data_IF_304901529527
#
_entry.id   IF_304901529527
#
_cell.length_a   1.000
_cell.length_b   1.000
_cell.length_c   1.000
_cell.angle_alpha   90.00
_cell.angle_beta   90.00
_cell.angle_gamma   90.00
#
_symmetry.space_group_name_H-M   'P 1'
#
loop_
_entity.id
_entity.type
_entity.pdbx_description
1 polymer ?
#
# COMPACT_ATOMS: atom_id res chain seq x y z
N UNK A 1 -32.07 1.16 -35.08
CA UNK A 1 -29.82 0.75 -34.79
C UNK A 1 -30.02 -0.08 -33.77
N UNK A 2 -29.77 -1.11 -34.60
CA UNK A 2 -29.58 -2.47 -33.20
C UNK A 2 -28.14 -2.09 -32.77
N UNK A 3 -28.70 -2.19 -31.12
CA UNK A 3 -27.65 -2.31 -30.25
C UNK A 3 -26.41 -3.17 -30.38
N UNK A 4 -25.26 -2.64 -30.81
CA UNK A 4 -24.13 -3.52 -30.93
C UNK A 4 -23.25 -3.57 -30.01
N UNK A 5 -22.29 -4.83 -29.97
CA UNK A 5 -20.95 -4.54 -28.17
C UNK A 5 -20.09 -4.09 -29.20
N UNK A 6 -18.96 -3.36 -27.98
CA UNK A 6 -17.89 -3.06 -28.67
C UNK A 6 -16.89 -4.24 -28.20
N UNK A 7 -17.33 -5.23 -27.14
CA UNK A 7 -16.15 -6.11 -27.44
C UNK A 7 -17.50 -7.45 -26.19
N UNK A 8 -16.80 -8.55 -27.32
CA UNK A 8 -17.08 -9.89 -27.39
C UNK A 8 -16.17 -10.89 -26.49
N UNK A 9 -16.73 -11.28 -25.22
CA UNK A 9 -15.53 -12.63 -24.84
C UNK A 9 -16.41 -13.78 -25.42
N UNK A 10 -15.71 -14.76 -25.96
CA UNK A 10 -16.51 -15.92 -26.52
C UNK A 10 -15.58 -17.18 -26.33
N UNK A 11 -16.09 -18.22 -26.78
CA UNK A 11 -15.30 -19.49 -26.24
C UNK A 11 -14.55 -20.28 -24.86
N UNK A 12 -15.31 -19.62 -24.15
CA UNK A 12 -15.03 -19.61 -22.76
C UNK A 12 -15.63 -20.42 -21.70
N UNK A 13 -15.90 -20.69 -20.28
CA UNK A 13 -16.72 -20.74 -19.12
C UNK A 13 -16.94 -19.44 -18.52
N UNK A 14 -18.42 -18.78 -19.16
CA UNK A 14 -18.30 -17.84 -17.81
C UNK A 14 -19.14 -17.52 -16.52
N UNK A 15 -18.55 -17.16 -14.99
CA UNK A 15 -18.86 -17.07 -13.87
C UNK A 15 -19.65 -16.03 -13.60
N UNK A 16 -21.45 -15.50 -13.74
CA UNK A 16 -22.25 -14.38 -14.17
C UNK A 16 -22.06 -13.53 -12.45
N UNK A 17 -21.80 -14.43 -11.15
CA UNK A 17 -22.29 -14.48 -9.70
C UNK A 17 -23.42 -14.04 -9.14
N UNK A 18 -24.72 -14.14 -10.16
CA UNK A 18 -25.98 -13.67 -10.05
C UNK A 18 -26.02 -15.01 -9.20
N UNK A 19 -26.87 -14.17 -8.18
CA UNK A 19 -27.91 -14.81 -7.31
C UNK A 19 -28.85 -15.44 -7.75
N UNK A 20 -29.73 -14.99 -8.73
CA UNK A 20 -30.86 -15.81 -9.48
C UNK A 20 -30.66 -16.04 -11.01
N UNK A 21 -30.79 -17.18 -11.22
CA UNK A 21 -30.88 -18.13 -12.77
C UNK A 21 -29.02 -18.42 -12.64
N UNK A 22 -29.08 -18.36 -14.24
CA UNK A 22 -27.82 -19.56 -14.12
C UNK A 22 -26.48 -18.57 -13.79
N UNK A 23 -25.79 -19.17 -13.00
CA UNK A 23 -24.06 -18.70 -12.41
C UNK A 23 -23.34 -19.04 -13.84
N UNK A 24 -23.85 -19.52 -14.82
CA UNK A 24 -22.87 -20.19 -15.89
C UNK A 24 -23.66 -19.57 -17.04
N UNK A 25 -22.60 -19.03 -17.94
CA UNK A 25 -22.62 -18.87 -19.33
C UNK A 25 -21.58 -19.14 -20.14
N UNK A 26 -21.59 -19.15 -21.66
CA UNK A 26 -21.08 -19.20 -22.42
C UNK A 26 -19.85 -17.79 -23.20
N UNK A 27 -20.76 -16.86 -22.83
CA UNK A 27 -19.94 -15.57 -23.69
C UNK A 27 -20.74 -13.82 -22.69
N UNK A 28 -20.48 -12.85 -23.09
CA UNK A 28 -20.66 -11.72 -22.46
C UNK A 28 -20.57 -10.87 -23.63
N UNK A 29 -21.47 -10.07 -23.75
CA UNK A 29 -21.13 -9.02 -24.95
C UNK A 29 -20.88 -7.70 -23.66
N UNK A 30 -20.33 -6.65 -24.15
CA UNK A 30 -19.61 -5.48 -23.17
C UNK A 30 -20.01 -4.18 -24.42
N UNK A 31 -20.52 -3.25 -23.66
CA UNK A 31 -21.39 -1.68 -24.65
C UNK A 31 -20.64 -0.39 -23.76
N UNK A 32 -19.83 0.00 -23.98
CA UNK A 32 -19.43 1.26 -23.38
C UNK A 32 -18.94 1.08 -21.64
N UNK A 33 -18.09 0.23 -21.72
CA UNK A 33 -17.56 -0.68 -20.30
C UNK A 33 -18.71 -0.63 -19.42
N UNK A 34 -19.85 -1.60 -19.99
CA UNK A 34 -20.81 -2.37 -19.03
C UNK A 34 -21.40 -3.57 -19.91
N UNK A 35 -21.52 -4.49 -19.28
CA UNK A 35 -22.25 -5.82 -19.43
C UNK A 35 -23.45 -5.40 -19.84
N UNK A 36 -23.72 -5.73 -21.64
CA UNK A 36 -24.91 -5.52 -22.28
C UNK A 36 -25.80 -6.99 -22.53
N UNK A 37 -24.89 -8.11 -22.21
CA UNK A 37 -25.99 -9.37 -22.12
C UNK A 37 -24.79 -10.26 -21.69
N UNK A 38 -25.53 -12.01 -20.97
CA UNK A 38 -24.70 -12.71 -20.78
C UNK A 38 -25.89 -13.98 -21.74
N UNK A 39 -25.17 -14.98 -22.31
CA UNK A 39 -25.77 -15.89 -22.86
C UNK A 39 -24.87 -16.92 -23.67
N UNK A 40 -25.40 -17.95 -24.35
CA UNK A 40 -24.30 -18.39 -25.17
C UNK A 40 -23.88 -17.65 -26.74
N UNK A 41 -23.36 -18.35 -26.88
CA UNK A 41 -21.89 -18.02 -27.97
C UNK A 41 -23.05 -17.37 -29.20
N UNK A 42 -23.82 -18.00 -29.52
CA UNK A 42 -24.70 -17.96 -30.45
C UNK A 42 -25.67 -17.11 -30.84
N UNK A 43 -26.25 -16.90 -29.39
CA UNK A 43 -27.37 -15.76 -28.90
C UNK A 43 -26.40 -14.62 -29.58
N UNK A 44 -25.28 -14.17 -28.52
CA UNK A 44 -24.67 -12.65 -28.38
C UNK A 44 -24.09 -12.45 -29.64
N UNK A 45 -23.12 -13.76 -30.16
CA UNK A 45 -22.83 -13.13 -31.90
C UNK A 45 -23.36 -11.95 -32.59
N UNK A 46 -24.43 -12.23 -32.67
CA UNK A 46 -25.52 -11.05 -33.55
C UNK A 46 -25.66 -9.75 -32.79
N UNK A 47 -25.33 -9.77 -31.52
CA UNK A 47 -24.62 -8.10 -30.97
C UNK A 47 -23.25 -7.74 -31.66
N UNK A 48 -22.48 -8.72 -32.29
CA UNK A 48 -21.34 -7.98 -33.04
C UNK A 48 -21.65 -6.91 -34.37
N UNK A 49 -20.80 -5.95 -34.70
CA UNK A 49 -20.36 -5.33 -35.67
C UNK A 49 -19.34 -5.41 -36.25
N UNK A 50 -19.07 -4.83 -36.91
CA UNK A 50 -17.73 -4.45 -37.66
C UNK A 50 -16.38 -4.02 -36.80
N UNK A 51 -16.65 -3.20 -35.77
CA UNK A 51 -15.92 -2.52 -35.14
C UNK A 51 -16.53 -3.25 -33.82
N UNK A 52 -16.32 -4.95 -33.55
CA UNK A 52 -16.44 -5.36 -32.17
C UNK A 52 -15.53 -6.17 -31.85
N UNK A 53 -14.67 -5.68 -31.13
CA UNK A 53 -13.48 -6.69 -30.58
C UNK A 53 -14.13 -7.73 -30.35
N UNK A 54 -13.10 -8.88 -30.93
CA UNK A 54 -13.51 -10.36 -30.65
C UNK A 54 -12.97 -10.94 -29.68
N UNK A 55 -13.22 -11.20 -28.24
CA UNK A 55 -11.59 -12.01 -27.13
C UNK A 55 -12.13 -13.50 -27.34
N UNK A 56 -11.25 -14.48 -28.24
CA UNK A 56 -11.28 -16.17 -27.78
C UNK A 56 -11.23 -16.24 -26.20
N UNK A 57 -11.70 -17.01 -25.35
CA UNK A 57 -11.37 -17.26 -24.03
C UNK A 57 -10.69 -18.64 -24.19
N UNK A 58 -10.32 -19.08 -25.54
CA UNK A 58 -10.22 -20.57 -25.44
C UNK A 58 -9.91 -21.39 -23.85
N UNK A 59 -11.52 -22.12 -24.08
CA UNK A 59 -12.02 -22.74 -22.69
C UNK A 59 -11.90 -21.93 -21.42
N UNK A 60 -10.94 -21.19 -21.32
CA UNK A 60 -10.63 -20.33 -20.07
C UNK A 60 -11.75 -19.96 -19.32
N UNK A 61 -11.47 -19.80 -18.39
CA UNK A 61 -12.75 -18.94 -17.12
C UNK A 61 -12.78 -17.63 -17.08
N UNK A 62 -13.55 -16.90 -17.49
CA UNK A 62 -13.89 -15.88 -17.39
C UNK A 62 -14.97 -15.32 -15.88
N UNK A 63 -14.40 -14.56 -14.95
CA UNK A 63 -15.00 -14.11 -13.46
C UNK A 63 -15.32 -13.08 -13.49
N UNK A 64 -16.29 -11.88 -12.40
CA UNK A 64 -16.14 -10.59 -12.28
C UNK A 64 -14.74 -10.90 -11.73
N UNK A 65 -14.28 -9.61 -12.35
CA UNK A 65 -12.97 -8.68 -11.32
C UNK A 65 -13.03 -8.87 -9.73
N UNK A 66 -11.93 -8.90 -9.16
CA UNK A 66 -12.25 -9.03 -7.15
C UNK A 66 -12.36 -7.92 -6.93
N UNK A 67 -12.86 -7.37 -5.24
CA UNK A 67 -12.99 -6.43 -4.81
C UNK A 67 -11.88 -7.15 -3.69
N UNK A 68 -10.80 -6.00 -2.82
CA UNK A 68 -10.59 -6.59 -2.28
C UNK A 68 -11.44 -5.84 -0.73
N UNK A 69 -11.86 -6.48 -0.04
CA UNK A 69 -12.43 -5.80 0.67
C UNK A 69 -12.21 -4.46 2.17
N UNK A 70 -10.75 -5.30 2.09
CA UNK A 70 -10.14 -4.26 3.70
C UNK A 70 -8.87 -4.35 3.34
N UNK A 71 -8.13 -3.17 2.55
CA UNK A 71 -6.69 -2.48 2.41
C UNK A 71 -6.51 -1.27 2.54
N UNK A 72 -5.61 -0.92 3.52
CA UNK A 72 -4.93 0.06 3.26
C UNK A 72 -3.41 0.45 1.95
N UNK A 73 -4.14 1.08 0.98
CA UNK A 73 -3.90 0.79 -0.46
C UNK A 73 -2.84 1.57 -0.81
N UNK A 74 -2.88 3.38 0.16
CA UNK A 74 -1.84 4.13 -0.34
C UNK A 74 -0.78 4.12 0.66
N UNK A 75 -0.65 2.82 2.06
CA UNK A 75 0.42 2.67 2.62
C UNK A 75 0.61 1.44 2.01
N UNK A 76 0.00 0.53 1.51
CA UNK A 76 0.67 -0.51 0.62
C UNK A 76 1.74 0.14 -1.51
N UNK A 77 0.77 0.96 -1.42
CA UNK A 77 1.22 1.24 -2.56
C UNK A 77 3.01 2.51 -2.38
N UNK A 78 2.93 3.12 -1.37
CA UNK A 78 4.15 3.74 -1.00
C UNK A 78 5.36 2.59 -0.58
N UNK A 79 4.92 2.11 -0.13
CA UNK A 79 5.37 0.62 0.50
C UNK A 79 6.24 -0.32 -0.70
N UNK A 80 5.57 -0.36 -1.96
CA UNK A 80 5.65 -1.11 -3.39
C UNK A 80 6.71 -0.24 -4.31
N UNK A 81 6.87 1.23 -3.50
CA UNK A 81 7.73 2.14 -3.84
C UNK A 81 9.32 2.32 -3.58
N UNK A 82 9.14 1.54 -2.12
CA UNK A 82 10.48 1.66 -1.61
C UNK A 82 11.35 0.57 -2.33
N UNK A 83 12.80 0.39 -1.62
CA UNK A 83 13.75 -0.28 -2.16
C UNK A 83 13.35 -1.84 -1.25
N UNK A 84 13.17 -3.13 -1.75
CA UNK A 84 12.91 -3.85 -1.51
C UNK A 84 14.48 -5.00 -1.45
N UNK A 85 15.15 -5.14 -0.12
CA UNK A 85 16.46 -6.18 0.04
C UNK A 85 15.87 -6.97 0.78
N UNK A 86 15.34 -7.96 0.98
CA UNK A 86 15.02 -8.70 1.43
C UNK A 86 15.92 -10.18 0.68
N UNK A 87 16.00 -10.01 -0.38
CA UNK A 87 16.74 -11.40 -1.17
C UNK A 87 18.29 -10.95 -1.05
N UNK A 88 18.90 -9.71 -0.62
CA UNK A 88 19.98 -9.54 -0.51
C UNK A 88 20.91 -10.57 0.18
N UNK A 89 21.82 -10.83 -0.25
CA UNK A 89 23.05 -11.91 0.47
C UNK A 89 24.70 -11.03 0.99
N UNK A 90 24.79 -10.42 0.53
CA UNK A 90 25.84 -8.99 1.00
C UNK A 90 25.30 -7.68 1.33
N UNK A 91 25.87 -7.33 2.59
CA UNK A 91 26.10 -5.36 2.38
C UNK A 91 26.52 -4.89 1.25
N UNK A 92 27.19 -4.95 0.12
CA UNK A 92 27.65 -4.79 -0.67
C UNK A 92 26.46 -4.79 -1.95
N UNK A 93 25.54 -5.68 -1.85
CA UNK A 93 24.00 -5.91 -2.75
C UNK A 93 22.81 -5.08 -2.60
N UNK A 94 23.04 -4.62 -0.83
CA UNK A 94 22.21 -3.54 -0.85
C UNK A 94 22.50 -2.24 -1.10
N UNK A 95 23.75 -1.61 -0.79
CA UNK A 95 23.92 -0.86 -0.96
C UNK A 95 23.89 -0.50 -2.47
N UNK A 96 24.13 -1.26 -3.57
CA UNK A 96 24.05 -1.48 -5.33
C UNK A 96 22.47 -1.20 -5.57
N UNK A 97 21.50 -1.96 -4.89
CA UNK A 97 19.93 -1.60 -4.83
C UNK A 97 19.92 -0.33 -4.02
N UNK A 98 20.16 0.62 -3.55
CA UNK A 98 20.34 2.29 -3.28
C UNK A 98 20.91 3.06 -4.54
N UNK A 99 22.29 2.74 -5.29
CA UNK A 99 22.73 3.10 -6.04
C UNK A 99 21.81 3.00 -6.97
N UNK A 100 21.48 2.30 -7.56
CA UNK A 100 20.29 1.88 -8.43
C UNK A 100 18.70 2.98 -8.60
N UNK A 101 18.21 2.74 -7.26
CA UNK A 101 17.55 4.02 -6.90
C UNK A 101 17.76 5.46 -6.89
N UNK A 102 18.76 5.72 -6.23
CA UNK A 102 19.21 7.14 -6.45
C UNK A 102 19.46 7.36 -7.90
N UNK A 103 20.38 6.51 -8.77
CA UNK A 103 20.17 7.02 -9.96
C UNK A 103 18.63 7.01 -10.71
N UNK A 104 18.13 6.48 -11.01
CA UNK A 104 16.79 6.02 -11.03
C UNK A 104 16.57 7.68 -10.48
N UNK A 105 15.99 7.99 -9.38
CA UNK A 105 15.74 9.10 -9.18
C UNK A 105 15.92 10.52 -9.57
N UNK A 106 17.33 10.26 -9.79
CA UNK A 106 18.19 11.45 -10.95
C UNK A 106 17.82 11.71 -12.42
N UNK A 107 17.30 10.27 -12.65
CA UNK A 107 16.92 10.10 -14.11
C UNK A 107 14.97 11.09 -14.78
N UNK A 108 14.25 10.28 -13.31
CA UNK A 108 13.39 10.90 -14.07
C UNK A 108 12.63 12.33 -12.75
N UNK A 109 13.55 13.03 -12.81
CA UNK A 109 14.00 14.43 -12.20
C UNK A 109 12.88 14.01 -10.83
N UNK A 110 13.01 13.18 -10.07
CA UNK A 110 12.83 13.62 -9.11
C UNK A 110 13.24 14.29 -7.99
N UNK A 111 12.84 14.75 -6.64
CA UNK A 111 13.36 15.85 -5.82
C UNK A 111 14.60 14.77 -5.23
N UNK A 112 16.03 15.88 -5.37
CA UNK A 112 17.23 15.34 -4.85
C UNK A 112 17.30 15.41 -3.74
N UNK A 113 16.28 16.00 -2.90
CA UNK A 113 16.20 16.16 -1.63
C UNK A 113 14.87 14.90 -1.09
N UNK A 114 14.57 13.85 -1.77
CA UNK A 114 13.50 12.96 -1.37
C UNK A 114 14.32 11.74 -0.58
N UNK A 115 13.89 11.03 0.07
CA UNK A 115 14.39 10.18 1.61
C UNK A 115 14.35 8.93 0.41
N UNK A 116 15.25 8.59 0.43
CA UNK A 116 15.39 6.86 -0.29
C UNK A 116 15.49 6.02 1.09
N UNK A 117 13.78 5.16 0.66
CA UNK A 117 13.61 4.28 1.79
C UNK A 117 13.68 3.02 1.15
N UNK A 118 13.63 2.20 2.23
CA UNK A 118 13.69 0.95 1.65
C UNK A 118 13.56 -0.33 3.25
N UNK A 119 13.75 -1.63 2.89
CA UNK A 119 13.85 -2.74 4.20
C UNK A 119 13.78 -4.16 3.53
N UNK A 120 14.05 -4.88 4.35
CA UNK A 120 14.21 -6.27 4.68
C UNK A 120 15.87 -6.61 4.23
N UNK A 121 17.05 -5.80 4.85
CA UNK A 121 17.79 -6.52 5.32
C UNK A 121 18.05 -7.59 6.44
N UNK A 122 19.28 -8.83 5.86
CA UNK A 122 19.27 -9.24 7.23
C UNK A 122 20.67 -10.06 7.06
N UNK A 123 21.61 -8.91 8.11
CA UNK A 123 23.06 -9.82 8.21
C UNK A 123 23.22 -10.99 8.57
N UNK A 124 22.17 -11.74 9.42
CA UNK A 124 22.51 -13.46 9.65
C UNK A 124 22.41 -14.02 8.38
N UNK A 125 22.14 -13.13 7.11
CA UNK A 125 22.31 -14.53 5.70
C UNK A 125 23.33 -14.06 4.94
N UNK A 126 24.14 -13.00 5.10
CA UNK A 126 24.97 -12.70 4.17
C UNK A 126 26.17 -13.47 4.83
N UNK A 127 27.11 -14.00 3.63
CA UNK A 127 28.15 -14.94 3.29
C UNK A 127 29.27 -14.11 3.29
N UNK A 128 29.50 -12.60 3.23
CA UNK A 128 31.12 -11.83 3.53
C UNK A 128 31.15 -11.22 4.98
N UNK A 129 30.05 -11.70 6.08
CA UNK A 129 30.41 -11.45 7.33
C UNK A 129 30.57 -9.67 7.54
N UNK A 130 30.14 -8.85 6.45
CA UNK A 130 30.22 -7.69 6.44
C UNK A 130 29.18 -7.04 7.13
N UNK A 131 29.44 -6.28 8.39
CA UNK A 131 28.33 -5.78 9.22
C UNK A 131 27.96 -4.36 8.30
N UNK A 132 26.84 -4.42 8.67
CA UNK A 132 25.86 -3.10 7.91
C UNK A 132 26.56 -1.77 8.65
N UNK A 133 26.90 -0.70 7.85
CA UNK A 133 27.75 0.67 8.04
C UNK A 133 27.37 1.45 7.63
N UNK A 134 27.30 2.93 7.88
CA UNK A 134 26.72 4.05 6.82
C UNK A 134 27.58 4.64 6.00
N UNK A 135 28.55 4.26 6.39
CA UNK A 135 29.89 4.87 5.26
C UNK A 135 29.61 3.34 3.72
N UNK A 136 29.12 2.47 3.77
CA UNK A 136 28.64 1.44 2.45
C UNK A 136 27.59 2.70 1.84
N UNK A 137 26.53 2.51 2.41
CA UNK A 137 25.46 3.80 1.90
C UNK A 137 26.06 5.15 1.48
N UNK A 138 27.08 5.99 2.24
CA UNK A 138 27.51 7.20 1.86
C UNK A 138 28.05 6.90 0.31
N UNK A 139 29.30 5.83 0.75
CA UNK A 139 29.87 5.61 -0.81
C UNK A 139 28.89 5.65 -2.55
N UNK A 140 27.84 5.45 -1.78
CA UNK A 140 26.60 5.42 -3.19
C UNK A 140 25.33 6.41 -3.19
N UNK A 141 25.18 6.82 -1.76
CA UNK A 141 24.31 7.97 -1.29
C UNK A 141 24.61 9.17 -1.16
N UNK A 142 25.83 9.90 -0.88
CA UNK A 142 26.35 10.79 -0.17
C UNK A 142 25.55 12.24 0.67
N UNK A 143 24.95 12.09 -1.13
CA UNK A 143 23.56 13.72 -0.82
C UNK A 143 22.24 13.64 -0.66
N UNK A 144 21.72 11.96 -0.33
CA UNK A 144 20.57 11.90 -0.28
C UNK A 144 20.11 11.03 0.87
N UNK A 145 19.65 11.36 1.52
CA UNK A 145 19.20 10.69 2.76
C UNK A 145 18.92 8.95 2.33
N UNK A 146 19.10 8.23 3.27
CA UNK A 146 18.90 6.77 2.93
C UNK A 146 18.25 5.96 4.21
N UNK A 147 17.66 5.33 4.57
CA UNK A 147 16.76 4.33 5.92
C UNK A 147 16.26 2.95 4.89
N UNK A 148 16.78 2.55 5.61
CA UNK A 148 16.58 0.58 5.50
C UNK A 148 16.10 -0.06 6.40
N UNK A 149 14.77 -0.23 6.40
CA UNK A 149 14.76 -1.56 7.77
C UNK A 149 14.59 -2.67 8.15
N UNK A 150 15.34 -3.39 8.95
CA UNK A 150 15.41 -4.23 9.40
C UNK A 150 14.46 -5.47 8.59
N UNK A 151 14.77 -6.96 8.48
CA UNK A 151 13.79 -7.77 8.20
C UNK A 151 12.87 -7.71 9.07
N UNK A 152 13.07 -7.93 10.66
CA UNK A 152 12.80 -7.85 11.49
C UNK A 152 12.27 -7.24 12.29
N UNK A 153 11.83 -5.74 11.54
CA UNK A 153 11.19 -4.16 11.64
C UNK A 153 11.83 -4.09 13.29
N UNK A 154 13.14 -4.37 13.99
CA UNK A 154 13.64 -3.89 15.36
C UNK A 154 14.93 -3.20 14.97
N UNK A 155 15.18 -2.81 13.71
CA UNK A 155 16.26 -1.76 13.50
C UNK A 155 16.28 -1.13 12.05
N UNK A 156 16.69 0.04 11.86
CA UNK A 156 17.33 1.03 10.63
C UNK A 156 18.56 0.90 10.24
N UNK A 157 18.72 1.22 9.49
CA UNK A 157 20.19 1.14 8.53
C UNK A 157 20.41 2.58 7.57
N UNK A 158 20.97 3.28 8.48
CA UNK A 158 20.69 5.06 7.93
C UNK A 158 22.36 5.28 7.19
N UNK A 159 22.34 6.02 6.28
CA UNK A 159 23.30 6.65 6.12
C UNK A 159 24.07 8.00 6.94
N UNK A 160 24.93 9.53 6.57
CA UNK A 160 25.31 10.02 6.86
C UNK A 160 24.40 11.18 6.89
N UNK A 161 24.06 10.91 5.70
CA UNK A 161 23.29 12.11 5.20
C UNK A 161 21.50 12.12 5.92
N UNK A 162 21.12 11.09 6.03
CA UNK A 162 19.70 11.18 7.25
C UNK A 162 20.09 10.99 8.59
N UNK A 163 21.25 10.71 9.04
CA UNK A 163 21.64 11.27 10.25
C UNK A 163 21.71 12.34 10.46
N UNK A 164 22.42 13.14 10.07
CA UNK A 164 22.87 14.89 10.18
C UNK A 164 21.39 15.25 9.77
N UNK A 165 20.33 15.12 9.10
CA UNK A 165 18.87 15.33 9.16
C UNK A 165 17.96 15.43 10.29
N UNK A 166 18.17 13.81 11.21
CA UNK A 166 17.99 13.28 11.90
C UNK A 166 18.36 14.36 13.54
N UNK A 167 19.47 15.02 13.38
CA UNK A 167 20.33 15.33 14.26
C UNK A 167 20.98 14.63 15.00
N UNK A 168 21.14 13.08 14.68
CA UNK A 168 21.84 12.35 14.97
C UNK A 168 23.44 12.43 15.33
N UNK A 169 24.18 12.57 15.85
CA UNK A 169 25.84 12.61 16.23
C UNK A 169 26.00 11.68 17.30
N UNK A 170 27.79 12.31 17.33
CA UNK A 170 28.30 11.53 18.78
C UNK A 170 27.72 11.63 19.69
N UNK A 171 27.48 13.09 20.26
CA UNK A 171 26.67 13.15 21.77
C UNK A 171 25.14 12.96 21.66
N UNK A 172 24.94 12.11 20.49
CA UNK A 172 23.23 11.84 20.95
C UNK A 172 22.98 11.07 21.56
N UNK A 173 22.01 11.16 22.71
CA UNK A 173 22.40 10.19 23.97
C UNK A 173 21.06 8.60 23.00
N UNK A 174 21.56 7.85 23.79
CA UNK A 174 19.96 6.39 23.66
C UNK A 174 19.25 6.81 24.34
N UNK A 175 18.35 6.65 23.64
CA UNK A 175 16.95 7.11 24.32
C UNK A 175 16.15 5.52 25.07
N UNK A 176 15.23 5.47 25.89
CA UNK A 176 14.81 4.74 26.88
C UNK A 176 14.52 3.43 25.44
N UNK A 177 14.94 2.08 26.17
CA UNK A 177 14.41 0.97 25.46
C UNK A 177 15.05 1.39 23.73
N UNK A 178 15.90 2.27 23.84
CA UNK A 178 16.65 1.84 21.77
C UNK A 178 17.87 2.44 21.93
N UNK A 179 18.83 1.78 20.95
CA UNK A 179 20.31 1.87 21.03
C UNK A 179 20.39 2.62 19.91
N UNK A 180 21.76 3.52 20.01
CA UNK A 180 22.47 3.90 18.78
C UNK A 180 23.78 3.10 18.59
N UNK A 181 24.20 2.52 17.43
CA UNK A 181 24.98 1.68 17.61
C UNK A 181 26.41 2.84 17.24
N UNK A 182 27.17 2.43 17.84
CA UNK A 182 28.57 3.63 17.68
C UNK A 182 29.98 2.86 17.45
N UNK A 183 30.75 3.23 16.83
CA UNK A 183 31.89 2.33 16.19
C UNK A 183 33.32 3.29 17.51
N UNK A 184 34.24 3.09 17.51
CA UNK A 184 35.42 2.59 18.73
C UNK A 184 36.04 3.98 18.56
N UNK A 185 35.54 4.95 17.84
CA UNK A 185 35.38 6.35 17.69
C UNK A 185 34.55 6.96 18.45
N UNK A 186 33.18 6.51 18.56
CA UNK A 186 32.05 6.90 19.39
C UNK A 186 30.99 7.44 18.53
N UNK A 187 31.27 7.60 17.38
CA UNK A 187 30.32 8.22 15.83
C UNK A 187 29.70 6.97 15.82
N UNK A 188 28.36 7.23 15.39
CA UNK A 188 27.23 6.60 15.27
C UNK A 188 27.29 5.70 13.63
N UNK A 189 27.17 4.39 14.03
CA UNK A 189 27.45 3.42 12.75
C UNK A 189 26.50 3.56 11.59
N UNK A 190 25.14 3.98 11.92
CA UNK A 190 24.05 4.12 11.21
C UNK A 190 23.16 3.07 11.31
N UNK A 191 23.23 2.68 12.33
CA UNK A 191 22.61 1.31 12.86
C UNK A 191 22.01 2.20 14.30
N UNK A 192 20.40 2.01 14.15
CA UNK A 192 19.71 2.30 15.44
C UNK A 192 18.61 1.25 15.78
N UNK A 193 18.49 0.72 16.86
CA UNK A 193 17.69 -0.21 17.28
C UNK A 193 16.67 -0.28 18.12
N UNK A 194 15.47 -0.59 18.33
CA UNK A 194 14.13 -0.71 18.86
C UNK A 194 13.59 0.97 18.88
N UNK A 195 13.39 1.54 20.06
CA UNK A 195 12.68 2.61 20.18
C UNK A 195 13.89 3.87 19.58
N UNK A 196 15.32 3.72 19.34
CA UNK A 196 15.70 4.73 18.66
C UNK A 196 15.10 4.25 17.64
N UNK A 197 14.90 3.79 16.45
CA UNK A 197 14.36 3.89 15.27
C UNK A 197 13.22 5.21 15.01
N UNK A 198 12.58 5.53 15.70
CA UNK A 198 11.89 6.44 16.54
C UNK A 198 12.90 8.28 15.90
N UNK A 199 13.82 8.18 16.18
CA UNK A 199 14.65 9.71 15.85
C UNK A 199 14.94 9.81 14.61
N UNK A 200 14.85 8.49 13.72
CA UNK A 200 14.93 8.87 12.20
C UNK A 200 13.19 8.67 11.48
N UNK A 201 12.40 8.24 12.13
CA UNK A 201 11.10 8.03 11.33
C UNK A 201 10.61 9.92 11.37
N UNK A 202 10.88 10.36 12.74
CA UNK A 202 10.51 11.55 13.01
C UNK A 202 11.03 12.98 12.05
N UNK A 203 12.21 12.54 11.52
CA UNK A 203 13.45 13.36 10.83
C UNK A 203 12.48 12.62 9.28
N UNK A 204 11.81 11.66 8.80
CA UNK A 204 11.63 11.57 7.43
C UNK A 204 10.11 12.58 7.04
N UNK A 205 10.04 13.08 6.41
CA UNK A 205 8.88 13.93 5.66
C UNK A 205 7.67 13.25 5.54
N UNK A 206 6.68 13.24 6.34
CA UNK A 206 5.29 12.55 5.97
C UNK A 206 5.37 12.66 4.21
N UNK A 207 4.39 11.63 3.46
CA UNK A 207 4.50 11.95 2.12
C UNK A 207 3.49 12.32 2.12
N UNK A 208 3.68 13.21 0.68
CA UNK A 208 2.59 14.54 0.27
C UNK A 208 1.49 14.21 -0.98
N UNK A 209 0.74 14.60 -1.52
CA UNK A 209 -0.41 14.07 -2.40
C UNK A 209 -0.23 13.75 -3.16
N UNK A 210 1.21 14.51 -3.62
CA UNK A 210 2.24 14.31 -5.31
C UNK A 210 2.82 12.85 -5.05
N UNK A 211 3.33 12.45 -3.82
CA UNK A 211 4.07 11.59 -3.93
C UNK A 211 2.95 10.16 -3.66
N UNK A 212 1.79 10.06 -3.30
CA UNK A 212 1.29 9.60 -2.82
C UNK A 212 -0.04 9.13 -4.12
N UNK A 213 -0.05 10.08 -4.95
CA UNK A 213 -0.45 10.00 -6.69
C UNK A 213 0.11 9.01 -7.44
N UNK A 214 1.66 9.77 -7.56
CA UNK A 214 2.69 8.83 -7.75
C UNK A 214 2.51 6.94 -7.25
N UNK A 215 2.73 7.18 -6.48
CA UNK A 215 2.57 5.44 -6.04
C UNK A 215 1.76 4.88 -6.04
N UNK A 216 0.43 5.28 -5.49
CA UNK A 216 -1.04 4.79 -6.40
C UNK A 216 -1.03 4.43 -7.53
N UNK A 217 -0.75 5.35 -8.84
CA UNK A 217 -0.80 5.17 -10.17
C UNK A 217 0.46 3.98 -10.23
N UNK A 218 1.09 3.68 -9.65
CA UNK A 218 2.30 2.39 -10.25
C UNK A 218 2.19 1.22 -9.62
N UNK A 219 1.06 1.40 -8.13
CA UNK A 219 0.90 0.38 -7.67
C UNK A 219 -0.62 -0.55 -8.52
N UNK A 220 -1.47 0.01 -9.15
CA UNK A 220 -2.82 -0.37 -9.64
C UNK A 220 -2.61 -1.75 -10.63
N UNK A 221 -1.18 -1.41 -11.50
CA UNK A 221 -1.28 -2.59 -12.37
C UNK A 221 -0.78 -3.68 -11.70
N UNK A 222 -0.46 -3.91 -10.14
CA UNK A 222 -0.38 -4.69 -9.27
C UNK A 222 -1.57 -5.28 -8.96
N UNK A 223 -2.25 -4.85 -8.72
CA UNK A 223 -3.55 -4.96 -7.88
C UNK A 223 -4.34 -6.11 -9.68
N UNK A 224 -4.44 -5.51 -10.38
CA UNK A 224 -4.95 -6.04 -11.44
C UNK A 224 -4.44 -7.58 -11.87
N UNK A 225 -2.72 -7.51 -12.23
CA UNK A 225 -1.92 -8.81 -11.85
C UNK A 225 -3.16 -10.21 -11.29
N UNK A 226 -3.29 -9.67 -10.06
CA UNK A 226 -4.55 -10.62 -8.92
C UNK A 226 -5.74 -10.30 -9.12
N UNK A 227 -6.10 -9.93 -10.29
CA UNK A 227 -7.38 -10.08 -10.72
C UNK A 227 -8.45 -8.80 -9.77
N UNK A 228 -7.83 -7.72 -8.93
CA UNK A 228 -8.29 -7.41 -8.24
C UNK A 228 -9.00 -6.03 -8.62
N UNK A 229 -9.90 -5.38 -8.99
CA UNK A 229 -10.27 -4.30 -9.89
C UNK A 229 -11.06 -3.06 -8.96
N UNK A 230 -11.57 -3.76 -7.76
CA UNK A 230 -11.93 -2.37 -6.87
C UNK A 230 -11.42 -3.24 -5.67
N UNK A 231 -11.21 -1.60 -4.66
CA UNK A 231 -11.11 -1.56 -3.10
C UNK A 231 -11.46 -0.83 -2.14
N UNK A 232 -11.86 -1.75 -0.91
CA UNK A 232 -12.36 -1.00 0.02
C UNK A 232 -11.22 -0.59 0.83
N UNK A 233 -11.15 1.03 0.78
CA UNK A 233 -9.86 1.46 1.29
C UNK A 233 -10.21 1.32 2.80
N UNK A 234 -9.48 0.49 3.97
CA UNK A 234 -9.87 1.22 5.11
C UNK A 234 -9.83 2.11 5.97
N UNK A 235 -8.73 2.60 5.38
CA UNK A 235 -7.80 3.65 6.74
C UNK A 235 -7.58 5.13 5.70
N UNK A 236 -7.72 5.98 6.35
CA UNK A 236 -6.71 7.55 5.67
C UNK A 236 -6.40 8.52 6.73
N UNK A 237 -5.46 9.38 6.59
CA UNK A 237 -5.37 9.94 7.50
C UNK A 237 -6.19 10.96 7.78
N UNK A 238 -6.01 12.27 9.25
CA UNK A 238 -6.91 13.55 9.65
C UNK A 238 -6.87 14.31 8.47
N UNK A 239 -5.72 14.37 7.56
CA UNK A 239 -5.87 15.81 6.21
C UNK A 239 -6.75 14.78 5.02
N UNK A 240 -7.19 13.91 5.13
CA UNK A 240 -7.65 12.76 4.29
C UNK A 240 -7.06 12.34 3.23
N UNK A 241 -5.59 11.98 2.89
CA UNK A 241 -4.61 12.25 2.24
C UNK A 241 -4.80 11.09 1.17
N UNK A 242 -5.57 9.97 1.48
CA UNK A 242 -6.09 8.50 0.77
C UNK A 242 -6.88 9.54 -0.18
N UNK A 243 -7.69 9.93 0.79
CA UNK A 243 -9.00 10.38 -0.41
C UNK A 243 -9.00 11.31 -1.36
N UNK A 244 -8.02 12.18 -0.85
CA UNK A 244 -7.39 13.56 -2.07
C UNK A 244 -7.21 12.76 -3.22
N UNK A 245 -6.03 11.26 -2.47
CA UNK A 245 -4.84 11.40 -3.57
C UNK A 245 -5.88 10.25 -4.62
N UNK A 246 -6.99 9.77 -4.43
CA UNK A 246 -8.03 9.12 -5.62
C UNK A 246 -8.66 10.52 -5.82
N UNK A 247 -9.38 11.25 -5.65
CA UNK A 247 -9.77 12.65 -6.38
C UNK A 247 -8.73 13.32 -7.17
N UNK A 248 -7.58 13.03 -7.08
CA UNK A 248 -6.53 13.52 -8.10
C UNK A 248 -6.46 11.98 -9.28
N UNK A 249 -6.16 11.47 -8.90
CA UNK A 249 -6.18 10.28 -9.88
C UNK A 249 -7.42 10.36 -10.96
N UNK A 250 -8.20 10.18 -10.58
CA UNK A 250 -9.56 10.52 -10.98
C UNK A 250 -9.88 11.75 -11.83
N UNK A 251 -9.74 12.79 -11.39
CA UNK A 251 -9.39 13.70 -12.14
C UNK A 251 -8.53 13.91 -13.66
N UNK A 252 -7.25 13.57 -13.48
CA UNK A 252 -6.39 13.07 -14.08
C UNK A 252 -7.21 11.92 -15.19
N UNK A 253 -7.94 11.19 -15.02
CA UNK A 253 -8.91 10.16 -15.68
C UNK A 253 -7.82 8.85 -15.40
N UNK A 254 -6.85 8.81 -14.27
CA UNK A 254 -5.91 7.52 -14.25
C UNK A 254 -6.70 6.64 -12.55
N UNK A 255 -7.50 7.32 -12.51
CA UNK A 255 -7.92 6.06 -11.33
C UNK A 255 -8.48 5.24 -12.08
N UNK A 256 -8.10 3.92 -12.40
CA UNK A 256 -7.86 2.60 -12.98
C UNK A 256 -8.80 1.30 -11.99
N UNK A 257 -8.93 1.78 -10.89
CA UNK A 257 -9.19 0.72 -9.27
C UNK A 257 -10.52 1.83 -9.02
N UNK A 258 -11.81 0.85 -9.03
CA UNK A 258 -13.05 0.94 -7.86
C UNK A 258 -12.91 1.37 -6.58
N UNK A 259 -13.05 2.63 -5.85
CA UNK A 259 -12.06 2.88 -4.96
C UNK A 259 -13.71 2.86 -4.00
N UNK A 260 -14.15 2.48 -2.95
CA UNK A 260 -15.21 2.54 -1.41
C UNK A 260 -14.11 3.35 -0.44
N UNK A 261 -14.04 4.17 -0.63
CA UNK A 261 -13.21 5.48 0.53
C UNK A 261 -13.72 4.73 1.92
N UNK A 262 -13.45 4.32 2.93
CA UNK A 262 -13.85 4.47 3.97
C UNK A 262 -13.56 5.99 4.65
N UNK A 263 -14.08 6.29 6.00
CA UNK A 263 -13.79 7.96 6.19
C UNK A 263 -13.71 7.54 7.75
N UNK A 264 -12.02 7.97 8.54
CA UNK A 264 -11.62 7.81 9.60
C UNK A 264 -12.86 8.71 10.60
N UNK A 265 -13.20 7.59 11.88
CA UNK A 265 -14.13 8.79 12.72
C UNK A 265 -13.63 9.99 12.98
N UNK A 266 -12.24 10.42 13.09
CA UNK A 266 -12.17 11.50 13.30
C UNK A 266 -12.07 12.89 12.55
N UNK A 267 -12.80 12.38 10.98
CA UNK A 267 -13.05 13.29 10.17
C UNK A 267 -14.87 12.98 10.02
N UNK A 268 -15.56 12.14 10.67
CA UNK A 268 -16.94 12.07 11.15
C UNK A 268 -17.44 13.35 11.21
N UNK A 269 -17.55 14.45 12.37
CA UNK A 269 -17.88 15.69 12.32
C UNK A 269 -17.95 16.39 10.94
N UNK A 270 -16.41 16.39 10.00
CA UNK A 270 -16.55 16.99 8.79
C UNK A 270 -17.50 16.39 8.33
N UNK A 271 -17.48 15.53 7.40
CA UNK A 271 -18.40 14.50 7.13
C UNK A 271 -20.03 14.60 7.34
N UNK A 272 -20.50 14.73 8.66
CA UNK A 272 -21.92 15.23 8.67
C UNK A 272 -22.01 16.76 8.49
N UNK A 273 -20.54 17.51 8.94
CA UNK A 273 -21.61 19.10 8.78
C UNK A 273 -21.23 19.01 7.11
N UNK A 274 -20.69 18.40 6.11
CA UNK A 274 -21.00 18.51 4.87
C UNK A 274 -22.52 17.63 4.18
N UNK A 275 -23.22 17.17 4.89
CA UNK A 275 -24.28 16.29 4.51
C UNK A 275 -23.71 14.62 4.03
N UNK A 276 -22.26 14.70 4.23
CA UNK A 276 -22.18 13.60 3.15
C UNK A 276 -22.58 11.49 3.61
N UNK A 277 -22.76 11.19 2.73
CA UNK A 277 -23.52 10.00 3.21
C UNK A 277 -22.86 9.11 2.38
N UNK A 278 -22.86 7.37 3.26
CA UNK A 278 -22.43 6.30 2.05
C UNK A 278 -23.02 5.96 1.32
N UNK A 279 -22.13 5.85 0.04
CA UNK A 279 -22.46 5.05 -1.69
C UNK A 279 -22.57 6.97 -2.16
N UNK A 280 -22.40 8.21 -1.67
CA UNK A 280 -21.82 9.30 -2.13
C UNK A 280 -20.93 8.94 -3.18
N UNK A 281 -21.21 9.59 -4.29
CA UNK A 281 -19.93 9.50 -5.17
C UNK A 281 -20.38 8.85 -7.04
N UNK A 282 -19.65 7.98 -7.79
CA UNK A 282 -19.91 7.41 -8.85
C UNK A 282 -19.35 5.80 -8.37
N UNK A 283 -19.00 5.55 -10.26
CA UNK A 283 -18.50 3.80 -9.98
C UNK A 283 -17.16 3.60 -9.43
N UNK A 284 -16.43 4.98 -9.79
CA UNK A 284 -14.83 4.63 -9.29
C UNK A 284 -14.38 4.98 -8.14
N UNK A 285 -15.26 6.44 -7.65
CA UNK A 285 -14.85 6.40 -6.48
C UNK A 285 -16.18 6.89 -5.07
N UNK A 286 -16.36 6.38 -4.28
CA UNK A 286 -17.24 6.36 -3.53
C UNK A 286 -17.06 6.38 -1.95
N UNK A 287 -18.08 7.29 -1.18
CA UNK A 287 -17.55 7.02 0.26
C UNK A 287 -17.82 5.88 0.66
N UNK A 288 -17.29 5.48 1.76
CA UNK A 288 -18.36 4.26 2.27
C UNK A 288 -18.70 4.59 3.67
N UNK A 289 -18.08 3.37 4.71
CA UNK A 289 -18.68 3.52 6.17
C UNK A 289 -17.76 4.38 6.92
N UNK A 290 -17.89 4.70 7.91
CA UNK A 290 -16.86 5.05 9.09
C UNK A 290 -15.95 3.77 9.56
N UNK A 291 -14.94 4.36 9.60
CA UNK A 291 -13.38 3.54 10.03
C UNK A 291 -13.19 3.98 11.46
N UNK A 292 -13.31 3.10 12.51
CA UNK A 292 -12.76 2.97 13.33
C UNK A 292 -12.49 2.03 14.56
N UNK A 293 -10.94 2.06 15.40
CA UNK A 293 -10.22 0.90 16.10
C UNK A 293 -11.14 0.57 17.43
N UNK A 294 -11.79 -0.55 17.69
CA UNK A 294 -12.08 -0.70 18.78
C UNK A 294 -11.15 -1.40 19.56
N UNK A 295 -9.90 -2.17 19.05
CA UNK A 295 -8.83 -2.78 20.04
C UNK A 295 -7.59 -2.88 19.16
N UNK A 296 -6.72 -3.24 19.74
CA UNK A 296 -5.39 -3.51 18.64
C UNK A 296 -5.56 -5.09 17.90
N UNK A 297 -4.22 -5.46 17.63
CA UNK A 297 -4.22 -7.22 16.54
C UNK A 297 -3.65 -8.42 17.54
N UNK A 298 -4.50 -9.00 16.75
CA UNK A 298 -3.68 -10.50 17.36
C UNK A 298 -2.13 -11.09 17.56
N UNK A 299 -1.37 -10.33 16.45
CA UNK A 299 -0.36 -10.52 15.73
C UNK A 299 0.92 -9.94 16.90
N UNK A 300 0.44 -8.54 17.01
CA UNK A 300 1.09 -7.67 18.39
C UNK A 300 0.16 -7.87 19.89
N UNK A 301 -0.47 -8.91 19.86
CA UNK A 301 -1.02 -9.16 21.08
C UNK A 301 -1.65 -8.01 21.73
N UNK A 302 -2.25 -7.31 20.93
CA UNK A 302 -3.30 -6.27 21.17
C UNK A 302 -4.30 -5.94 21.16
N UNK A 303 -5.17 -7.35 20.69
CA UNK A 303 -6.35 -7.33 20.36
C UNK A 303 -7.14 -7.66 22.06
N UNK A 304 -8.31 -6.96 22.29
CA UNK A 304 -8.94 -6.89 23.38
C UNK A 304 -9.72 -8.40 23.56
N UNK A 305 -9.02 -9.25 24.23
CA UNK A 305 -9.33 -10.87 24.41
C UNK A 305 -10.47 -10.57 25.84
N UNK A 306 -11.60 -12.12 25.60
CA UNK A 306 -12.18 -12.53 26.41
C UNK A 306 -11.43 -13.65 27.82
N UNK A 307 -10.50 -13.88 27.20
CA UNK A 307 -9.48 -14.18 28.30
C UNK A 307 -8.04 -14.03 27.81
N UNK A 308 -6.63 -13.92 29.09
CA UNK A 308 -5.42 -13.25 28.53
C UNK A 308 -4.43 -14.36 27.53
N UNK A 309 -4.00 -13.40 27.04
CA UNK A 309 -3.23 -14.25 26.18
C UNK A 309 -2.43 -15.37 26.96
N UNK A 310 -2.24 -16.91 25.69
CA UNK A 310 -1.71 -18.41 26.29
C UNK A 310 -0.01 -17.67 26.58
N UNK A 311 0.09 -18.19 27.58
CA UNK A 311 1.86 -18.02 28.32
C UNK A 311 1.70 -16.74 28.85
N UNK A 312 0.96 -15.56 29.30
CA UNK A 312 0.99 -14.35 29.59
C UNK A 312 -0.33 -13.90 30.58
N UNK A 313 -0.71 -14.44 31.73
CA UNK A 313 -1.73 -14.46 32.88
C UNK A 313 -2.11 -12.91 32.75
N UNK A 314 -1.37 -12.11 32.48
CA UNK A 314 -1.78 -10.69 32.97
C UNK A 314 -2.06 -9.51 31.77
N UNK A 315 -2.09 -10.26 30.41
CA UNK A 315 -2.15 -9.92 29.15
C UNK A 315 -3.67 -10.01 28.31
N UNK A 316 -4.63 -8.62 28.61
CA UNK A 316 -6.17 -8.92 27.93
C UNK A 316 -5.88 -8.21 26.61
N UNK A 317 -4.70 -7.47 26.13
CA UNK A 317 -4.91 -6.50 25.05
C UNK A 317 -5.30 -4.98 25.44
N UNK A 318 -5.76 -4.50 24.94
CA UNK A 318 -5.99 -2.84 24.52
C UNK A 318 -7.09 -2.53 24.13
N UNK A 319 -7.89 -1.78 24.80
CA UNK A 319 -9.03 -1.12 24.10
C UNK A 319 -8.66 0.20 23.67
N UNK A 320 -8.95 -0.03 22.44
CA UNK A 320 -8.27 1.01 21.47
C UNK A 320 -9.33 2.39 21.34
N UNK A 321 -10.14 2.12 21.53
CA UNK A 321 -11.72 3.55 21.53
C UNK A 321 -12.44 2.67 22.95
N UNK A 322 -13.23 4.12 24.08
CA UNK A 322 -13.59 3.49 25.26
C UNK A 322 -15.09 2.99 24.37
N UNK A 323 -15.67 1.35 25.03
CA UNK A 323 -16.71 1.42 24.63
C UNK A 323 -18.07 2.53 24.99
N UNK A 324 -18.06 3.50 25.57
CA UNK A 324 -19.24 4.25 25.65
C UNK A 324 -18.43 5.28 24.21
N UNK A 325 -17.36 5.52 23.69
CA UNK A 325 -17.77 6.24 22.71
C UNK A 325 -17.57 5.50 21.68
N UNK A 326 -17.87 4.48 21.62
CA UNK A 326 -18.18 3.30 20.18
C UNK A 326 -19.64 2.94 20.41
N UNK A 327 -20.31 3.64 21.39
CA UNK A 327 -21.60 3.48 21.09
C UNK A 327 -22.34 5.03 20.80
N UNK A 328 -21.84 6.27 20.83
CA UNK A 328 -22.50 7.18 20.75
C UNK A 328 -21.75 7.46 18.89
N UNK A 329 -21.28 6.56 18.19
CA UNK A 329 -21.14 6.69 16.98
C UNK A 329 -21.40 5.99 16.18
#
# INVERSE_FOLDING_TARGET
>A
MQLQADLFLTGGRVYTAEPAGSRWTEAVAVRNGRILATGSDADLRELCGAQTEVVDLRGRLLLPGFTESHIHFIELALRESEIDVTHATSAGEVAEAVRRRVQANRSSQANPSEWVLGGGWNPSIWADGIAPHRILLDEVAPDVPVVLDSKDLHGVWANTTALRRAGIGRDTPDVAGGIIERDGAGEPTGILRENATELLSRAIPKPGLAETTRAARAAIPAMWRTGIVAIHNANDTRDALSFRTYQELKQQGELRLRVLQHIPVCNLPHALGLGLRSGLGNAWLRIGAVKMFADGALGSQTANMLQPYENEPGKWGVAATDPEELLEH
#
